data_IF_767551757439
#
_entry.id   IF_767551757439
#
_cell.length_a   1.000
_cell.length_b   1.000
_cell.length_c   1.000
_cell.angle_alpha   90.00
_cell.angle_beta   90.00
_cell.angle_gamma   90.00
#
_symmetry.space_group_name_H-M   'P 1'
#
loop_
_entity.id
_entity.type
_entity.pdbx_description
1 polymer ?
#
# COMPACT_ATOMS: atom_id res chain seq x y z
N UNK A 1 -7.89 -21.03 5.19
CA UNK A 1 -8.48 -19.98 6.35
C UNK A 1 -7.06 -20.20 7.12
N UNK A 2 -6.40 -19.45 6.41
CA UNK A 2 -4.71 -19.39 7.56
C UNK A 2 -4.22 -17.83 7.35
N UNK A 3 -4.49 -17.15 8.54
CA UNK A 3 -4.54 -15.77 8.94
C UNK A 3 -3.87 -15.47 9.88
N UNK A 4 -3.63 -16.83 10.69
CA UNK A 4 -2.57 -16.37 11.83
C UNK A 4 -1.10 -16.63 11.31
N UNK A 5 -0.49 -15.19 11.07
CA UNK A 5 1.16 -15.33 11.30
C UNK A 5 1.76 -15.33 12.69
N UNK A 6 1.88 -16.12 13.03
CA UNK A 6 2.36 -16.68 14.56
C UNK A 6 3.37 -15.75 14.74
N UNK A 7 3.98 -14.90 13.98
CA UNK A 7 5.06 -14.21 14.14
C UNK A 7 4.79 -12.71 14.50
N UNK A 8 3.60 -12.79 14.30
CA UNK A 8 3.01 -11.10 14.85
C UNK A 8 2.14 -11.23 16.09
N UNK A 9 2.71 -10.32 16.87
CA UNK A 9 1.67 -10.43 18.16
C UNK A 9 0.11 -10.22 18.15
N UNK A 10 -0.09 -10.62 19.17
CA UNK A 10 -1.73 -10.50 18.98
C UNK A 10 -2.64 -8.74 19.95
N UNK A 11 -1.57 -8.77 20.62
CA UNK A 11 -1.44 -7.40 21.69
C UNK A 11 -0.69 -6.18 21.47
N UNK A 12 -0.32 -4.90 21.01
CA UNK A 12 -1.85 -4.49 20.51
C UNK A 12 -2.47 -4.89 19.52
N UNK A 13 -3.56 -4.92 19.51
CA UNK A 13 -4.13 -5.75 18.03
C UNK A 13 -3.94 -4.83 16.62
N UNK A 14 -3.42 -5.10 15.67
CA UNK A 14 -3.32 -4.45 14.59
C UNK A 14 -4.23 -3.60 14.01
N UNK A 15 -3.92 -2.41 13.49
CA UNK A 15 -4.58 -1.61 13.45
C UNK A 15 -4.59 -0.96 12.27
N UNK A 16 -5.58 -0.28 10.94
CA UNK A 16 -5.60 0.37 9.76
C UNK A 16 -6.22 1.89 10.16
N UNK A 17 -5.22 2.03 9.12
CA UNK A 17 -6.19 4.13 9.18
C UNK A 17 -5.87 4.60 7.72
N UNK A 18 -6.51 5.59 7.77
CA UNK A 18 -6.32 6.31 6.92
C UNK A 18 -5.76 7.51 7.41
N UNK A 19 -4.66 8.04 6.79
CA UNK A 19 -3.74 8.94 7.17
C UNK A 19 -4.02 10.37 6.42
N UNK A 20 -3.86 9.83 5.37
CA UNK A 20 -4.65 11.75 4.26
C UNK A 20 -5.24 11.12 2.70
N UNK A 21 -5.75 11.86 2.37
CA UNK A 21 -5.38 12.19 0.38
C UNK A 21 -4.26 12.72 0.36
N UNK A 22 -3.72 11.90 -0.62
CA UNK A 22 -2.59 11.97 -1.81
C UNK A 22 -3.27 13.15 -2.88
N UNK A 23 -2.36 13.31 -3.92
CA UNK A 23 -2.71 14.09 -5.10
C UNK A 23 -3.54 13.32 -6.28
N UNK A 24 -3.09 11.73 -6.16
CA UNK A 24 -3.64 11.01 -7.01
C UNK A 24 -3.86 9.22 -6.05
N UNK A 25 -4.14 9.50 -4.64
CA UNK A 25 -4.21 8.75 -3.96
C UNK A 25 -4.82 8.58 -2.58
N UNK A 26 -5.27 7.49 -2.19
CA UNK A 26 -5.87 7.53 -0.46
C UNK A 26 -4.57 6.87 0.38
N UNK A 27 -3.64 7.57 1.19
CA UNK A 27 -3.02 6.77 2.02
C UNK A 27 -3.38 5.96 3.27
N UNK A 28 -3.11 4.79 3.43
CA UNK A 28 -2.99 3.96 4.36
C UNK A 28 -2.03 3.35 5.39
N UNK A 29 -2.21 3.48 6.50
CA UNK A 29 -1.41 3.03 7.04
C UNK A 29 -1.42 2.08 8.24
N UNK A 30 -1.16 0.76 8.11
CA UNK A 30 -1.22 -0.54 8.71
C UNK A 30 -0.16 -0.79 9.91
N UNK A 31 -0.85 -0.55 11.03
CA UNK A 31 0.39 -0.90 12.47
C UNK A 31 0.01 -2.37 12.49
N UNK A 32 0.90 -2.70 12.96
CA UNK A 32 1.11 -4.84 13.02
C UNK A 32 2.98 -4.25 14.39
N UNK A 33 2.48 -5.53 15.26
CA UNK A 33 3.44 -5.39 16.33
C UNK A 33 4.27 -7.41 15.60
N UNK A 34 5.26 -7.19 15.87
CA UNK A 34 6.08 -8.47 15.51
C UNK A 34 6.62 -9.03 17.07
N UNK A 35 6.52 -9.88 17.32
CA UNK A 35 6.85 -11.17 18.80
C UNK A 35 8.32 -10.84 18.84
N UNK A 36 9.16 -10.93 17.79
CA UNK A 36 10.44 -10.81 17.72
C UNK A 36 11.09 -9.67 16.73
N UNK A 37 11.59 -8.69 17.60
CA UNK A 37 12.51 -7.58 16.56
C UNK A 37 12.96 -8.30 15.15
N UNK A 38 13.95 -8.90 15.50
CA UNK A 38 14.81 -9.53 13.99
C UNK A 38 13.99 -9.95 12.95
N UNK A 39 12.59 -10.08 13.04
CA UNK A 39 11.98 -10.51 11.64
C UNK A 39 10.97 -9.32 11.43
N UNK A 40 11.08 -8.27 12.16
CA UNK A 40 10.62 -6.59 11.43
C UNK A 40 10.92 -6.96 10.02
N UNK A 41 12.01 -6.71 9.10
CA UNK A 41 12.45 -6.68 8.12
C UNK A 41 11.17 -8.02 6.90
N UNK A 42 11.42 -9.49 7.54
CA UNK A 42 10.89 -10.36 6.66
C UNK A 42 9.79 -10.50 6.63
N UNK A 43 8.73 -10.06 8.09
CA UNK A 43 7.28 -9.67 8.37
C UNK A 43 7.18 -8.26 8.08
N UNK A 44 7.17 -7.60 7.50
CA UNK A 44 7.41 -6.30 6.52
C UNK A 44 6.97 -6.74 4.96
N UNK A 45 8.01 -7.47 4.65
CA UNK A 45 8.03 -7.86 3.27
C UNK A 45 7.11 -8.68 2.57
N UNK A 46 6.68 -9.63 3.63
CA UNK A 46 5.58 -10.45 3.74
C UNK A 46 4.02 -10.50 4.06
N UNK A 47 4.04 -8.91 4.65
CA UNK A 47 2.69 -8.28 4.45
C UNK A 47 2.46 -7.45 3.49
N UNK A 48 3.42 -6.95 2.64
CA UNK A 48 3.43 -5.94 1.49
C UNK A 48 3.32 -6.93 0.57
N UNK A 49 3.33 -8.11 0.33
CA UNK A 49 3.38 -9.09 -1.10
C UNK A 49 2.10 -9.87 -1.11
N UNK A 50 1.65 -9.93 0.45
CA UNK A 50 0.40 -10.35 0.88
C UNK A 50 -0.69 -8.84 0.68
N UNK A 51 -0.44 -7.70 0.70
CA UNK A 51 -1.38 -6.99 0.65
C UNK A 51 -1.36 -6.07 -1.09
N UNK A 52 -0.52 -6.59 -2.11
CA UNK A 52 0.30 -6.28 -3.19
C UNK A 52 -0.55 -7.52 -3.94
N UNK A 53 -0.36 -8.65 -3.88
CA UNK A 53 -1.53 -10.02 -4.14
C UNK A 53 -3.17 -9.82 -4.13
N UNK A 54 -3.47 -9.73 -2.79
CA UNK A 54 -4.83 -9.58 -2.33
C UNK A 54 -5.18 -8.29 -3.16
N UNK A 55 -5.09 -6.99 -3.22
CA UNK A 55 -5.20 -6.04 -3.87
C UNK A 55 -5.47 -5.98 -5.49
N UNK A 56 -4.39 -6.81 -6.04
CA UNK A 56 -4.49 -7.27 -7.38
C UNK A 56 -5.46 -8.04 -8.09
N UNK A 57 -5.81 -9.34 -7.04
CA UNK A 57 -6.54 -10.26 -7.24
C UNK A 57 -8.32 -9.70 -6.56
N UNK A 58 -8.40 -8.29 -6.00
CA UNK A 58 -9.41 -8.09 -5.79
C UNK A 58 -9.64 -6.94 -6.68
N UNK A 59 -8.82 -6.60 -7.85
CA UNK A 59 -8.98 -5.33 -9.07
C UNK A 59 -8.86 -4.10 -8.39
N UNK A 60 -8.48 -3.99 -6.91
CA UNK A 60 -7.79 -2.97 -6.22
C UNK A 60 -6.36 -2.13 -7.20
N UNK A 61 -6.45 -1.51 -7.63
CA UNK A 61 -5.12 -0.79 -8.28
C UNK A 61 -4.11 0.13 -7.23
N UNK A 62 -2.98 0.02 -7.52
CA UNK A 62 -2.43 0.93 -6.28
C UNK A 62 -1.54 1.68 -7.92
N UNK A 63 -1.97 3.68 -7.49
CA UNK A 63 -1.67 4.56 -8.41
C UNK A 63 -0.14 4.60 -8.01
N UNK A 64 0.06 4.42 -9.70
CA UNK A 64 1.54 5.21 -10.03
C UNK A 64 1.64 6.97 -9.74
N UNK A 65 2.44 7.65 -9.47
CA UNK A 65 2.50 8.84 -10.01
C UNK A 65 2.07 9.06 -11.47
N UNK A 66 0.49 9.71 -11.41
CA UNK A 66 0.58 10.20 -12.84
C UNK A 66 0.80 11.88 -12.63
N UNK A 67 1.17 11.62 -14.53
CA UNK A 67 1.65 12.96 -14.68
C UNK A 67 0.98 13.57 -16.13
N UNK A 68 0.04 14.38 -15.96
CA UNK A 68 -1.38 14.98 -17.05
C UNK A 68 0.21 15.92 -17.97
N UNK A 69 -0.13 15.64 -19.02
CA UNK A 69 0.23 16.46 -20.46
C UNK A 69 -0.31 16.99 -21.00
N UNK A 70 -0.23 18.55 -20.98
CA UNK A 70 -1.58 19.21 -21.78
C UNK A 70 -0.95 19.55 -23.53
N UNK A 71 -0.71 18.78 -24.58
CA UNK A 71 -0.39 19.28 -25.72
C UNK A 71 -1.05 20.59 -25.63
N UNK A 72 -0.37 21.49 -25.99
CA UNK A 72 -0.93 22.79 -26.87
C UNK A 72 -0.47 22.55 -28.16
N UNK A 73 -1.56 22.71 -29.43
CA UNK A 73 -1.08 22.72 -30.79
C UNK A 73 -0.41 23.65 -30.73
N UNK A 74 0.28 23.82 -31.42
CA UNK A 74 1.07 24.80 -32.65
C UNK A 74 -0.07 24.87 -33.58
N UNK A 75 -0.82 26.19 -33.51
CA UNK A 75 -2.09 26.97 -34.63
C UNK A 75 -0.58 27.07 -35.26
N UNK A 76 -0.91 26.58 -36.92
CA UNK A 76 0.19 26.44 -37.74
C UNK A 76 -0.01 28.08 -37.80
N UNK A 77 1.48 28.57 -37.94
CA UNK A 77 1.75 29.83 -38.57
C UNK A 77 1.79 29.45 -40.10
N UNK A 78 0.98 30.21 -40.86
CA UNK A 78 1.04 30.38 -42.41
C UNK A 78 -0.01 31.64 -42.45
#
# INVERSE_FOLDING_TARGET
MAWANTALAEKPEPRVRVRSFGESSINFQLLVWVRDPSMKGLETHNLLKMIHSTFRNKGIEIPFPQRDIHIKGQEGSS
#
